data_IF_806700674721
#
_entry.id   IF_806700674721
#
_cell.length_a   1.000
_cell.length_b   1.000
_cell.length_c   1.000
_cell.angle_alpha   90.00
_cell.angle_beta   90.00
_cell.angle_gamma   90.00
#
_symmetry.space_group_name_H-M   'P 1'
#
loop_
_entity.id
_entity.type
_entity.pdbx_description
1 polymer ?
#
# COMPACT_ATOMS: atom_id res chain seq x y z
N UNK A 1 12.06 -12.24 2.76
CA UNK A 1 12.24 -10.96 2.39
C UNK A 1 11.21 -10.10 1.98
N UNK A 2 11.32 -8.96 0.85
CA UNK A 2 9.95 -8.42 0.43
C UNK A 2 8.61 -8.72 1.03
N UNK A 3 8.22 -9.85 0.49
CA UNK A 3 6.93 -10.38 0.56
C UNK A 3 6.65 -10.94 2.30
N UNK A 4 7.82 -10.67 3.21
CA UNK A 4 7.14 -10.38 4.47
C UNK A 4 6.68 -8.95 4.96
N UNK A 5 7.16 -7.95 4.50
CA UNK A 5 6.41 -6.47 4.32
C UNK A 5 5.21 -6.36 4.20
N UNK A 6 5.19 -7.08 2.81
CA UNK A 6 3.83 -6.95 1.96
C UNK A 6 2.88 -7.59 3.10
N UNK A 7 3.02 -8.71 3.50
CA UNK A 7 2.48 -9.79 4.60
C UNK A 7 2.26 -9.32 5.72
N UNK A 8 2.65 -8.59 6.45
CA UNK A 8 2.87 -7.80 7.18
C UNK A 8 1.90 -6.78 7.14
N UNK A 9 2.19 -5.71 6.37
CA UNK A 9 1.20 -4.67 6.12
C UNK A 9 -0.28 -5.21 5.45
N UNK A 10 -0.28 -6.20 4.42
CA UNK A 10 -1.46 -7.28 4.73
C UNK A 10 -2.36 -7.17 5.39
N UNK A 11 -2.10 -7.72 7.08
CA UNK A 11 -2.19 -8.14 8.19
C UNK A 11 -3.15 -6.72 8.49
N UNK A 12 -2.33 -6.11 8.88
CA UNK A 12 -2.45 -4.47 9.25
C UNK A 12 -3.45 -4.26 8.61
N UNK A 13 -3.84 -3.66 7.23
CA UNK A 13 -4.93 -3.53 6.49
C UNK A 13 -6.11 -4.15 6.45
N UNK A 14 -6.12 -5.86 6.33
CA UNK A 14 -7.24 -6.81 6.98
C UNK A 14 -7.50 -5.97 8.33
N UNK A 15 -6.82 -5.59 8.90
CA UNK A 15 -7.82 -5.51 11.10
C UNK A 15 -8.36 -4.51 10.42
N UNK A 16 -8.00 -3.07 10.20
CA UNK A 16 -8.17 -2.17 10.47
C UNK A 16 -9.85 -1.87 9.14
N UNK A 17 -9.66 -2.73 8.26
CA UNK A 17 -11.02 -2.92 7.19
C UNK A 17 -11.90 -3.87 7.36
N UNK A 18 -11.57 -4.55 8.19
CA UNK A 18 -12.27 -6.21 8.94
C UNK A 18 -13.85 -5.53 8.86
N UNK A 19 -14.23 -4.59 8.99
CA UNK A 19 -15.77 -4.21 9.47
C UNK A 19 -16.60 -3.28 8.64
N UNK A 20 -15.51 -3.45 7.65
CA UNK A 20 -16.29 -2.39 6.44
C UNK A 20 -17.16 -3.11 5.09
N UNK A 21 -18.54 -2.27 5.37
CA UNK A 21 -19.52 -2.41 4.57
C UNK A 21 -19.24 -1.62 3.30
N UNK A 22 -18.76 -2.45 2.21
CA UNK A 22 -18.58 -1.79 1.01
C UNK A 22 -19.57 -2.62 0.08
N UNK A 23 -19.57 -2.01 -0.83
CA UNK A 23 -20.65 -2.26 -2.14
C UNK A 23 -19.89 -3.08 -2.86
N UNK A 24 -20.48 -4.07 -3.47
CA UNK A 24 -19.48 -5.41 -3.94
C UNK A 24 -20.08 -4.79 -5.79
N UNK A 25 -19.35 -4.53 -7.18
CA UNK A 25 -19.76 -4.50 -8.31
C UNK A 25 -20.60 -5.96 -8.78
N UNK A 26 -21.67 -5.69 -9.50
CA UNK A 26 -21.77 -7.03 -10.26
C UNK A 26 -23.09 -7.63 -9.26
N UNK A 27 -22.51 -7.85 -7.73
CA UNK A 27 -23.01 -8.72 -6.76
C UNK A 27 -23.74 -8.04 -5.77
N UNK A 28 -24.92 -8.47 -5.13
CA UNK A 28 -25.91 -7.76 -4.74
C UNK A 28 -25.32 -8.10 -2.58
N UNK A 29 -24.58 -7.01 -2.05
CA UNK A 29 -24.40 -7.77 -1.23
C UNK A 29 -22.97 -6.13 -0.70
N UNK A 30 -22.98 -6.38 0.48
CA UNK A 30 -21.92 -5.45 1.40
C UNK A 30 -20.71 -6.28 1.56
N UNK A 31 -19.57 -5.89 1.80
CA UNK A 31 -18.49 -6.97 2.20
C UNK A 31 -17.39 -5.83 2.83
N UNK A 32 -16.20 -6.26 3.49
CA UNK A 32 -15.15 -5.84 3.75
C UNK A 32 -13.97 -6.03 2.62
N UNK A 33 -12.99 -5.06 1.84
CA UNK A 33 -12.27 -5.18 1.15
C UNK A 33 -11.38 -6.07 0.78
N UNK A 34 -11.29 -7.26 -0.45
CA UNK A 34 -10.38 -8.23 -0.17
C UNK A 34 -8.97 -7.66 -0.36
N UNK A 35 -8.20 -8.01 0.31
CA UNK A 35 -6.97 -7.64 0.70
C UNK A 35 -5.92 -8.71 -0.01
N UNK A 36 -5.07 -8.08 -0.95
CA UNK A 36 -4.64 -8.87 -2.18
C UNK A 36 -2.75 -8.39 -2.29
N UNK A 37 -1.94 -9.41 -1.97
CA UNK A 37 -0.86 -9.04 -1.79
C UNK A 37 -0.17 -9.11 -3.90
N UNK A 38 0.30 -8.11 -4.56
CA UNK A 38 0.67 -7.77 -5.88
C UNK A 38 0.08 -7.24 -6.67
N UNK A 39 -0.40 -7.30 -7.84
CA UNK A 39 -1.38 -6.94 -8.95
C UNK A 39 -2.43 -7.28 -8.30
N UNK A 40 -3.58 -5.77 -8.45
CA UNK A 40 -4.89 -6.33 -8.71
C UNK A 40 -5.54 -7.21 -10.14
N UNK A 41 -5.92 -8.50 -10.10
CA UNK A 41 -6.33 -9.46 -11.17
C UNK A 41 -7.30 -8.46 -11.89
N UNK A 42 -7.11 -8.41 -13.04
CA UNK A 42 -7.28 -7.77 -13.95
C UNK A 42 -8.80 -8.29 -14.69
N UNK A 43 -8.07 -9.72 -14.65
CA UNK A 43 -9.17 -10.81 -15.23
C UNK A 43 -10.70 -10.63 -14.48
N UNK A 44 -10.63 -10.45 -13.19
CA UNK A 44 -11.59 -10.94 -12.02
C UNK A 44 -12.21 -9.34 -11.40
N UNK A 45 -10.83 -8.27 -12.09
CA UNK A 45 -11.36 -6.74 -11.02
C UNK A 45 -13.03 -6.36 -11.04
N UNK A 46 -13.71 -7.37 -11.57
CA UNK A 46 -15.37 -6.99 -11.05
C UNK A 46 -16.24 -7.63 -10.27
N UNK A 47 -15.50 -8.57 -9.94
CA UNK A 47 -16.30 -9.19 -8.47
C UNK A 47 -14.96 -9.36 -7.32
N UNK A 48 -13.93 -8.63 -7.92
CA UNK A 48 -12.81 -8.93 -6.97
C UNK A 48 -13.02 -7.52 -6.13
N UNK A 49 -13.38 -6.32 -6.77
CA UNK A 49 -13.35 -5.14 -6.37
C UNK A 49 -15.13 -5.09 -5.28
N UNK A 50 -15.31 -4.20 -3.82
CA UNK A 50 -13.71 -3.68 -2.96
C UNK A 50 -12.66 -4.44 -2.77
N UNK A 51 -11.65 -3.82 -3.06
CA UNK A 51 -9.86 -4.71 -2.81
C UNK A 51 -9.03 -3.66 -2.50
N UNK A 52 -8.05 -3.79 -1.80
CA UNK A 52 -7.05 -3.41 -1.85
C UNK A 52 -5.54 -4.16 -1.81
N UNK A 53 -5.09 -3.69 -3.33
CA UNK A 53 -3.92 -4.58 -3.50
C UNK A 53 -2.32 -3.77 -2.58
N UNK A 54 -1.38 -4.37 -2.61
CA UNK A 54 -0.60 -4.22 -1.80
C UNK A 54 0.65 -4.93 -2.26
N UNK A 55 1.63 -4.32 -3.16
CA UNK A 55 3.00 -4.63 -3.72
C UNK A 55 4.25 -3.80 -3.51
N UNK A 56 5.61 -4.12 -3.13
CA UNK A 56 6.65 -3.17 -3.74
C UNK A 56 6.49 -3.08 -5.21
N UNK A 57 6.81 -2.30 -5.94
CA UNK A 57 6.77 -1.70 -7.39
C UNK A 57 8.51 -0.67 -7.72
N UNK A 58 9.35 -0.42 -6.40
CA UNK A 58 10.50 0.20 -7.16
C UNK A 58 11.23 -0.05 -5.88
N UNK A 59 12.58 -0.16 -5.86
CA UNK A 59 13.99 0.14 -5.15
C UNK A 59 15.17 0.52 -5.58
N UNK A 60 15.85 1.33 -4.44
CA UNK A 60 17.57 2.02 -4.84
C UNK A 60 17.90 1.69 -3.86
N UNK A 61 18.86 0.55 -4.35
CA UNK A 61 20.25 0.34 -3.39
C UNK A 61 21.49 1.41 -4.21
N UNK A 62 22.09 1.20 -2.98
CA UNK A 62 23.41 2.04 -3.10
C UNK A 62 24.36 2.08 -1.74
N UNK A 63 25.72 2.89 -1.44
CA UNK A 63 26.16 2.35 -0.59
C UNK A 63 25.76 2.51 0.71
N UNK A 64 25.26 3.79 0.86
CA UNK A 64 24.37 4.68 1.67
C UNK A 64 22.96 4.23 1.77
N UNK A 65 22.32 3.73 1.37
CA UNK A 65 20.79 3.55 0.87
C UNK A 65 20.22 2.12 0.00
N UNK A 66 19.21 1.60 1.41
CA UNK A 66 18.71 0.15 0.55
C UNK A 66 17.29 0.77 0.76
N UNK A 67 16.30 1.13 -0.52
CA UNK A 67 15.36 2.22 -0.07
C UNK A 67 14.30 1.28 -0.96
N UNK A 68 13.09 0.86 -0.57
CA UNK A 68 12.01 0.33 -1.40
C UNK A 68 10.52 1.52 -1.50
N UNK A 69 9.83 1.33 -2.34
CA UNK A 69 8.09 1.84 -2.46
C UNK A 69 7.35 1.10 -2.24
N UNK A 70 6.56 1.02 -1.14
CA UNK A 70 5.77 -0.47 -1.32
C UNK A 70 4.48 0.81 -1.58
N UNK A 71 3.68 0.32 -2.72
CA UNK A 71 2.69 0.88 -3.40
C UNK A 71 1.28 0.06 -2.57
N UNK A 72 0.34 1.14 -2.06
CA UNK A 72 -1.15 0.77 -1.54
C UNK A 72 -1.87 0.98 -2.61
N UNK A 73 -2.83 0.05 -3.22
CA UNK A 73 -3.90 0.32 -4.14
C UNK A 73 -5.16 0.06 -3.73
N UNK A 74 -6.27 0.91 -3.27
CA UNK A 74 -7.50 1.03 -3.11
C UNK A 74 -8.86 1.18 -4.13
N UNK A 75 -9.37 -0.33 -4.30
CA UNK A 75 -10.41 0.37 -5.53
C UNK A 75 -11.87 -0.26 -4.86
N UNK A 76 -12.11 0.78 -5.09
CA UNK A 76 -14.37 0.66 -4.70
C UNK A 76 -14.92 1.29 -5.92
N UNK A 77 -16.35 0.82 -5.51
CA UNK A 77 -17.25 0.78 -6.23
C UNK A 77 -18.44 1.78 -5.87
N UNK A 78 -18.68 2.78 -6.38
CA UNK A 78 -19.71 3.79 -6.08
C UNK A 78 -20.47 4.16 -7.36
N UNK A 79 -21.65 4.23 -7.09
CA UNK A 79 -22.48 5.04 -8.09
C UNK A 79 -22.34 6.29 -8.31
N UNK A 80 -22.49 7.28 -7.01
CA UNK A 80 -22.87 8.25 -5.91
C UNK A 80 -21.26 8.73 -6.03
N UNK A 81 -21.03 10.03 -6.56
CA UNK A 81 -19.43 10.59 -6.87
C UNK A 81 -18.91 10.42 -5.31
N UNK A 82 -20.33 11.58 -4.62
CA UNK A 82 -19.65 11.80 -3.20
C UNK A 82 -19.43 10.95 -2.28
N UNK A 83 -20.12 10.33 -2.12
CA UNK A 83 -19.89 8.93 -0.96
C UNK A 83 -18.36 8.15 -2.23
N UNK A 84 -18.21 7.64 -3.18
CA UNK A 84 -17.04 7.24 -3.41
C UNK A 84 -15.66 7.87 -3.23
N UNK A 85 -15.87 9.29 -3.70
CA UNK A 85 -14.76 10.38 -3.08
C UNK A 85 -14.49 10.27 -1.38
N UNK A 86 -16.02 10.06 -0.35
CA UNK A 86 -15.27 10.48 1.16
C UNK A 86 -14.75 9.21 0.87
N UNK A 87 -15.62 8.08 0.64
CA UNK A 87 -14.97 6.92 1.41
C UNK A 87 -13.77 6.24 0.97
N UNK A 88 -13.50 6.56 -0.13
CA UNK A 88 -11.73 6.55 -0.73
C UNK A 88 -10.75 7.22 0.29
N UNK A 89 -10.87 8.73 0.74
CA UNK A 89 -9.99 9.72 1.51
C UNK A 89 -10.12 8.69 2.68
N UNK A 90 -11.19 8.63 2.82
CA UNK A 90 -11.35 7.87 4.63
C UNK A 90 -10.16 6.81 4.58
N UNK A 91 -10.16 5.96 3.36
CA UNK A 91 -9.71 4.67 3.66
C UNK A 91 -8.05 4.99 3.26
N UNK A 92 -7.74 5.94 2.36
CA UNK A 92 -6.51 6.45 2.37
C UNK A 92 -5.73 7.52 3.82
N UNK A 93 -6.35 7.95 4.50
CA UNK A 93 -6.15 8.26 5.40
C UNK A 93 -5.87 7.74 7.11
N UNK A 94 -6.99 6.60 6.88
CA UNK A 94 -6.83 5.89 8.17
C UNK A 94 -5.60 4.74 7.72
N UNK A 95 -5.33 3.98 6.76
CA UNK A 95 -4.26 3.19 6.49
C UNK A 95 -3.36 3.76 6.46
N UNK A 96 -3.16 5.05 6.09
CA UNK A 96 -1.45 5.65 6.20
C UNK A 96 -1.37 6.12 7.32
N UNK A 97 -2.16 6.80 8.16
CA UNK A 97 -1.90 6.54 10.08
C UNK A 97 -1.70 5.75 10.33
N UNK A 98 -2.46 4.10 10.29
CA UNK A 98 -1.81 3.32 10.39
C UNK A 98 -0.84 2.57 10.34
N UNK A 99 0.04 2.39 9.34
CA UNK A 99 1.16 2.29 8.98
C UNK A 99 1.92 3.00 9.10
N UNK A 100 2.28 4.14 9.21
CA UNK A 100 3.33 5.38 9.58
C UNK A 100 3.54 4.97 11.70
N UNK A 101 1.93 5.14 12.05
CA UNK A 101 2.13 4.83 13.68
C UNK A 101 3.30 3.25 13.44
N UNK A 102 3.28 2.13 12.88
CA UNK A 102 3.71 0.98 13.03
C UNK A 102 5.49 1.69 13.08
N UNK A 103 6.36 2.39 12.54
CA UNK A 103 7.30 3.07 12.24
C UNK A 103 8.28 1.97 11.60
N UNK A 104 8.83 0.94 12.88
CA UNK A 104 9.97 -0.03 12.49
C UNK A 104 9.24 -1.65 12.35
N UNK A 105 9.34 -1.93 11.11
CA UNK A 105 8.44 -3.31 11.18
C UNK A 105 9.29 -4.64 10.62
N UNK A 106 9.35 -5.84 11.71
CA UNK A 106 10.05 -7.17 11.83
C UNK A 106 11.72 -6.48 11.79
N UNK A 107 11.84 -5.30 13.15
CA UNK A 107 13.36 -5.19 12.91
C UNK A 107 14.02 -4.41 12.05
N UNK A 108 13.77 -4.50 11.02
CA UNK A 108 14.19 -4.28 9.29
C UNK A 108 13.88 -3.38 8.48
N UNK A 109 12.57 -2.95 8.65
CA UNK A 109 11.60 -2.45 7.32
C UNK A 109 11.29 -0.73 8.18
N UNK A 110 12.07 0.03 8.16
CA UNK A 110 11.53 1.67 8.54
C UNK A 110 11.00 2.18 7.76
N UNK A 111 9.64 2.19 8.23
CA UNK A 111 8.52 3.62 7.36
C UNK A 111 8.93 4.65 7.56
N UNK A 112 9.15 5.39 5.91
CA UNK A 112 9.53 6.85 6.59
C UNK A 112 8.22 7.24 6.67
N UNK A 113 7.99 8.64 7.07
CA UNK A 113 6.86 9.27 7.39
C UNK A 113 6.57 10.31 6.35
N UNK A 114 7.52 10.58 5.04
CA UNK A 114 7.10 10.89 4.01
C UNK A 114 6.18 10.17 2.80
N UNK A 115 5.34 10.59 2.88
CA UNK A 115 3.59 9.50 2.05
C UNK A 115 3.55 10.25 1.00
N UNK A 116 3.73 9.70 -0.03
CA UNK A 116 2.81 10.32 -1.47
C UNK A 116 1.62 9.52 -1.66
N UNK A 117 0.31 9.84 -1.87
CA UNK A 117 -0.84 9.80 -2.36
C UNK A 117 -1.29 10.36 -3.60
N UNK A 118 -2.20 9.61 -4.29
CA UNK A 118 -3.14 10.35 -5.29
C UNK A 118 -4.04 9.61 -5.84
N UNK A 119 -5.31 10.53 -6.01
CA UNK A 119 -6.46 9.97 -6.31
C UNK A 119 -6.42 10.34 -7.94
N UNK A 120 -5.94 9.61 -8.76
CA UNK A 120 -6.35 9.67 -10.73
C UNK A 120 -7.23 10.71 -10.91
N UNK A 121 -7.05 11.60 -11.55
CA UNK A 121 -8.30 12.48 -12.15
C UNK A 121 -9.50 11.81 -12.97
N UNK A 122 -8.49 10.85 -14.04
CA UNK A 122 -9.26 9.83 -14.93
C UNK A 122 -9.87 8.56 -14.15
N UNK A 123 -11.22 8.64 -13.31
CA UNK A 123 -11.74 7.51 -12.55
C UNK A 123 -12.31 6.58 -13.83
N UNK A 124 -12.23 4.90 -13.88
CA UNK A 124 -13.19 4.27 -14.71
C UNK A 124 -14.55 4.52 -13.90
N UNK A 125 -15.01 5.03 -14.24
CA UNK A 125 -17.04 5.03 -13.76
C UNK A 125 -17.75 3.54 -13.51
N UNK A 126 -17.92 2.88 -12.95
CA UNK A 126 -18.11 3.34 -11.48
C UNK A 126 -17.15 3.03 -10.55
N UNK A 127 -15.88 2.62 -10.81
CA UNK A 127 -15.03 2.29 -9.69
C UNK A 127 -13.95 4.08 -9.77
N UNK A 128 -13.47 3.49 -7.88
CA UNK A 128 -13.02 4.57 -7.27
C UNK A 128 -11.68 4.26 -7.20
N UNK A 129 -10.26 4.48 -7.73
CA UNK A 129 -9.11 4.26 -7.47
C UNK A 129 -8.43 5.09 -6.23
N UNK A 130 -7.91 4.92 -5.67
CA UNK A 130 -6.84 5.48 -5.00
C UNK A 130 -5.31 4.57 -4.63
N UNK A 131 -4.08 5.79 -4.74
CA UNK A 131 -2.74 5.42 -4.33
C UNK A 131 -2.29 5.39 -3.51
N UNK A 132 -1.20 5.11 -3.00
CA UNK A 132 -0.75 5.75 -1.85
C UNK A 132 0.79 4.94 -1.76
N UNK A 133 1.65 5.53 -1.64
CA UNK A 133 3.21 4.94 -1.67
C UNK A 133 3.80 5.69 -0.39
N UNK A 134 4.36 4.49 0.20
CA UNK A 134 5.29 4.64 1.27
C UNK A 134 6.84 4.29 1.04
N UNK A 135 7.69 5.11 1.12
CA UNK A 135 9.23 5.02 1.50
C UNK A 135 9.18 3.96 2.62
N UNK A 136 10.22 2.99 2.19
CA UNK A 136 10.43 1.91 3.48
C UNK A 136 11.99 2.01 2.75
N UNK A 137 12.86 2.24 4.37
CA UNK A 137 14.72 1.67 4.46
C UNK A 137 14.42 0.45 4.99
N UNK A 138 15.58 -0.24 4.84
CA UNK A 138 15.84 -2.04 5.48
C UNK A 138 16.77 -1.16 6.38
N UNK A 139 16.67 -2.01 7.73
CA UNK A 139 17.53 -1.48 8.90
C UNK A 139 18.94 -1.86 7.88
N UNK A 140 19.81 -0.78 8.86
CA UNK A 140 21.56 -1.07 8.51
C UNK A 140 22.17 -1.89 8.07
N UNK A 141 21.96 -2.26 6.76
CA UNK A 141 23.73 -3.91 6.27
C UNK A 141 24.09 -3.09 5.70
N UNK A 142 24.61 -1.41 6.15
CA UNK A 142 26.03 -0.89 5.06
C UNK A 142 26.95 -1.21 5.48
N UNK A 143 27.65 -1.95 4.48
CA UNK A 143 29.44 -2.38 4.57
C UNK A 143 29.98 -1.08 5.28
N UNK A 144 30.52 -1.47 6.75
CA UNK A 144 31.71 -0.57 7.61
C UNK A 144 32.55 -0.05 7.13
N UNK A 145 32.81 -0.61 5.71
CA UNK A 145 33.96 -0.48 5.31
C UNK A 145 33.94 0.77 3.85
N UNK A 146 32.97 1.56 4.06
CA UNK A 146 32.70 2.62 3.10
C UNK A 146 33.82 3.25 3.01
N UNK A 147 34.61 3.82 4.35
CA UNK A 147 36.08 4.64 3.80
C UNK A 147 36.89 3.61 3.38
N UNK A 148 36.98 2.45 4.30
CA UNK A 148 38.10 1.51 3.28
C UNK A 148 38.23 1.31 1.93
N UNK A 149 37.01 1.39 1.51
CA UNK A 149 36.83 1.12 -0.16
C UNK A 149 36.44 2.25 -0.55
N UNK A 150 36.56 3.48 -0.30
CA UNK A 150 36.69 4.71 -0.89
C UNK A 150 37.80 5.65 -0.88
N UNK A 151 38.70 4.96 0.61
CA UNK A 151 40.22 4.89 0.40
C UNK A 151 41.25 3.96 -0.24
N UNK A 152 40.47 2.93 -0.89
CA UNK A 152 41.42 1.75 -1.41
C UNK A 152 42.21 0.85 -0.52
N UNK A 153 41.56 0.77 0.55
CA UNK A 153 42.33 0.00 1.49
C UNK A 153 41.67 -1.20 1.38
#
# INVERSE_FOLDING_TARGET
MIRELEKYISNIITEITANEELPVYKEEGKRAPKIITGFLPIEEAETTIPAIAIRTTNGKNDLNEKRTTLKIIIALFFTESEKGYEKLNDLIERISKKIIETGVILEKYEILPDIIWEIPEEQPYPFWIGIVNFNVLYGNEYRNDINDWLDGK
#
